data_IF_920240386725
#
_entry.id   IF_920240386725
#
_cell.length_a   1.000
_cell.length_b   1.000
_cell.length_c   1.000
_cell.angle_alpha   90.00
_cell.angle_beta   90.00
_cell.angle_gamma   90.00
#
_symmetry.space_group_name_H-M   'P 1'
#
loop_
_entity.id
_entity.type
_entity.pdbx_description
1 polymer ?
#
# COMPACT_ATOMS: atom_id res chain seq x y z
N UNK A 1 6.49 13.88 20.74
CA UNK A 1 5.62 14.74 20.05
C UNK A 1 5.35 15.86 20.64
N UNK A 2 5.68 17.02 20.75
CA UNK A 2 6.31 17.85 21.29
C UNK A 2 5.73 18.94 21.61
N UNK A 3 5.48 19.77 22.70
CA UNK A 3 5.48 20.75 23.16
C UNK A 3 6.87 21.57 22.95
N UNK A 4 7.31 22.90 23.26
CA UNK A 4 8.80 22.98 22.95
C UNK A 4 9.10 24.00 21.70
N UNK A 5 10.17 24.32 21.24
CA UNK A 5 10.55 25.37 20.40
C UNK A 5 10.60 24.65 18.96
N UNK A 6 10.37 23.13 18.57
CA UNK A 6 10.46 22.43 17.92
C UNK A 6 9.51 21.86 16.83
N UNK A 7 8.28 22.28 18.07
CA UNK A 7 6.88 21.79 17.72
C UNK A 7 6.55 21.54 16.46
N UNK A 8 6.19 20.20 16.00
CA UNK A 8 5.79 20.36 14.77
C UNK A 8 6.56 20.29 13.53
N UNK A 9 7.84 20.00 13.81
CA UNK A 9 8.97 20.01 12.84
C UNK A 9 9.57 18.17 12.95
N UNK A 10 9.41 18.20 11.46
CA UNK A 10 9.39 16.49 10.54
C UNK A 10 11.03 16.57 11.39
N UNK A 11 11.57 14.70 11.43
CA UNK A 11 12.78 14.81 11.66
C UNK A 11 13.31 13.65 11.17
N UNK A 12 14.14 13.28 9.97
CA UNK A 12 14.24 12.50 9.26
C UNK A 12 15.35 11.44 10.28
N UNK A 13 15.40 10.08 10.57
CA UNK A 13 15.79 9.25 11.53
C UNK A 13 15.76 8.09 11.02
N UNK A 14 17.09 7.09 11.77
CA UNK A 14 17.30 5.69 11.27
C UNK A 14 18.14 5.29 9.79
N UNK A 15 19.05 6.48 9.85
CA UNK A 15 20.41 6.43 9.05
C UNK A 15 20.88 5.10 8.37
N UNK A 16 20.54 4.26 9.74
CA UNK A 16 21.18 2.69 9.54
C UNK A 16 21.68 1.99 7.76
N UNK A 17 20.38 1.94 7.35
CA UNK A 17 20.62 1.70 6.07
C UNK A 17 21.73 2.82 4.34
N UNK A 18 21.78 4.05 5.06
CA UNK A 18 22.36 5.28 4.73
C UNK A 18 23.88 4.67 3.93
N UNK A 19 23.83 5.15 2.48
CA UNK A 19 24.86 4.78 1.39
C UNK A 19 25.94 6.02 0.92
N UNK A 20 27.16 6.34 1.61
CA UNK A 20 27.44 7.17 0.59
C UNK A 20 28.07 6.74 -1.24
N UNK A 21 27.47 8.02 -1.74
CA UNK A 21 27.66 8.01 -2.95
C UNK A 21 29.34 7.89 -3.49
N UNK A 22 30.06 7.10 -2.90
CA UNK A 22 31.46 7.16 -3.88
C UNK A 22 31.72 6.53 -4.95
N UNK A 23 32.69 7.18 -5.64
CA UNK A 23 32.88 6.32 -6.54
C UNK A 23 34.02 5.35 -6.55
N UNK A 24 34.22 3.88 -6.37
CA UNK A 24 33.02 3.37 -7.33
C UNK A 24 31.61 3.22 -6.41
N UNK A 25 30.67 2.86 -6.33
CA UNK A 25 29.74 2.64 -5.54
C UNK A 25 29.57 1.26 -5.52
N UNK A 26 29.35 0.89 -3.82
CA UNK A 26 28.94 -0.09 -3.63
C UNK A 26 27.84 -1.06 -3.51
N UNK A 27 27.99 -2.38 -4.18
CA UNK A 27 26.37 -3.25 -4.43
C UNK A 27 25.94 -3.46 -3.28
N UNK A 28 24.60 -3.63 -3.58
CA UNK A 28 23.40 -4.08 -2.54
C UNK A 28 24.05 -5.39 -1.71
N UNK A 29 25.05 -5.99 -2.57
CA UNK A 29 24.39 -7.34 -2.30
C UNK A 29 25.08 -8.19 -0.87
N UNK A 30 26.14 -7.41 -0.36
CA UNK A 30 27.18 -7.54 0.41
C UNK A 30 26.82 -7.20 1.90
N UNK A 31 25.72 -6.28 2.36
CA UNK A 31 25.75 -5.37 3.20
C UNK A 31 24.18 -5.55 4.06
N UNK A 32 23.03 -5.70 3.26
CA UNK A 32 22.14 -5.24 4.12
C UNK A 32 20.90 -6.11 4.82
N UNK A 33 21.04 -6.32 5.86
CA UNK A 33 20.42 -7.12 6.92
C UNK A 33 19.45 -7.30 6.13
N UNK A 34 18.36 -8.50 6.47
CA UNK A 34 16.80 -8.87 6.36
C UNK A 34 15.89 -7.82 6.69
N UNK A 35 15.27 -6.95 5.22
CA UNK A 35 14.50 -6.13 5.00
C UNK A 35 12.94 -6.83 5.26
N UNK A 36 12.32 -6.25 6.01
CA UNK A 36 10.81 -7.51 6.13
C UNK A 36 10.02 -6.92 5.29
N UNK A 37 9.82 -5.61 5.21
CA UNK A 37 8.62 -4.82 4.72
C UNK A 37 9.46 -3.86 3.54
N UNK A 38 8.98 -4.36 2.39
CA UNK A 38 9.20 -3.71 0.71
C UNK A 38 8.03 -3.00 0.43
N UNK A 39 7.24 -2.32 1.09
CA UNK A 39 6.13 -1.23 0.39
C UNK A 39 6.67 0.14 0.09
N UNK A 40 7.55 0.31 0.34
CA UNK A 40 8.50 1.62 -0.03
C UNK A 40 9.39 0.95 -0.96
N UNK A 41 9.97 -0.18 -1.28
CA UNK A 41 11.09 -0.41 -2.38
C UNK A 41 10.49 0.00 -3.53
N UNK A 42 11.63 0.98 -4.05
CA UNK A 42 11.25 0.74 -5.70
C UNK A 42 11.51 -0.47 -6.65
N UNK A 43 10.84 -0.31 -7.87
CA UNK A 43 10.35 -1.58 -8.71
C UNK A 43 11.81 -1.74 -9.14
N UNK A 44 12.83 -0.68 -9.54
CA UNK A 44 14.03 -1.12 -9.43
C UNK A 44 14.96 -1.93 -8.76
N UNK A 45 14.77 -1.83 -7.80
CA UNK A 45 15.56 -2.39 -6.94
C UNK A 45 14.67 -4.21 -6.42
N UNK A 46 13.69 -4.48 -6.81
CA UNK A 46 13.09 -5.44 -7.14
C UNK A 46 12.99 -5.80 -8.17
N UNK A 47 13.57 -5.78 -9.44
CA UNK A 47 14.35 -6.11 -10.82
C UNK A 47 15.93 -5.97 -10.52
N UNK A 48 16.48 -6.17 -9.19
CA UNK A 48 17.65 -6.57 -8.98
C UNK A 48 18.73 -5.62 -9.21
N UNK A 49 18.44 -4.54 -9.61
CA UNK A 49 19.29 -2.68 -9.49
C UNK A 49 20.11 -3.10 -8.33
N UNK A 50 21.47 -3.10 -8.74
CA UNK A 50 22.66 -3.24 -7.55
C UNK A 50 23.41 -2.07 -7.37
N UNK A 51 22.61 -0.65 -7.21
CA UNK A 51 23.24 0.46 -6.99
C UNK A 51 22.03 1.26 -6.32
N UNK A 52 22.16 1.88 -4.82
CA UNK A 52 21.57 2.65 -4.48
C UNK A 52 21.55 4.24 -5.35
N UNK A 53 20.35 4.76 -5.34
CA UNK A 53 20.46 6.00 -6.22
C UNK A 53 19.33 6.58 -5.52
N UNK A 54 19.87 7.99 -5.69
CA UNK A 54 18.44 9.50 -5.08
C UNK A 54 17.30 9.01 -5.48
N UNK A 55 16.87 8.22 -6.48
CA UNK A 55 15.29 8.39 -6.82
C UNK A 55 14.93 7.37 -6.12
N UNK A 56 15.45 6.21 -5.04
CA UNK A 56 15.02 5.09 -4.73
C UNK A 56 14.55 5.85 -3.29
N UNK A 57 15.10 6.85 -3.37
CA UNK A 57 14.60 7.10 -1.98
C UNK A 57 13.10 8.30 -2.24
N UNK A 58 13.18 8.61 -3.58
CA UNK A 58 11.50 9.26 -3.96
C UNK A 58 10.95 8.95 -4.23
N UNK A 59 10.87 7.49 -4.56
CA UNK A 59 10.27 6.45 -5.00
C UNK A 59 9.40 6.36 -3.37
N UNK A 60 9.93 6.34 -2.46
CA UNK A 60 9.50 5.71 -0.98
C UNK A 60 8.93 6.89 -0.17
N UNK A 61 8.96 8.31 -0.50
CA UNK A 61 8.46 9.31 -0.23
C UNK A 61 7.53 9.46 -1.03
N UNK A 62 7.47 9.20 -2.28
CA UNK A 62 6.18 9.02 -3.37
C UNK A 62 5.00 7.85 -2.43
N UNK A 63 5.49 7.22 -2.26
CA UNK A 63 5.01 5.64 -1.09
C UNK A 63 4.25 6.41 0.31
N UNK A 64 5.07 6.82 0.91
CA UNK A 64 4.78 7.89 2.19
C UNK A 64 3.71 8.55 1.85
N UNK A 65 3.81 9.86 0.92
CA UNK A 65 2.77 10.64 0.63
C UNK A 65 1.36 10.24 0.04
N UNK A 66 1.88 8.83 -0.97
CA UNK A 66 0.05 8.41 -1.06
C UNK A 66 -0.57 8.00 0.09
N UNK A 67 0.46 7.38 1.63
CA UNK A 67 -0.36 6.54 2.28
C UNK A 67 -0.51 8.15 3.64
N UNK A 68 0.02 8.86 3.16
CA UNK A 68 -0.67 10.07 4.16
C UNK A 68 -2.10 10.54 3.69
N UNK A 69 -2.18 10.89 2.38
CA UNK A 69 -3.34 11.03 1.36
C UNK A 69 -4.56 9.88 1.47
N UNK A 70 -4.26 8.84 1.93
CA UNK A 70 -5.30 7.58 1.68
C UNK A 70 -5.00 6.91 3.28
N UNK A 71 -4.53 7.15 4.76
CA UNK A 71 -4.26 6.35 5.32
C UNK A 71 -3.77 5.21 4.93
N UNK A 72 -3.48 4.61 3.94
CA UNK A 72 -3.05 3.10 3.72
C UNK A 72 -2.10 3.42 2.69
N UNK A 73 -1.09 2.32 2.84
CA UNK A 73 0.22 1.84 2.38
C UNK A 73 -0.51 1.31 0.88
N UNK A 74 0.25 2.59 -0.22
CA UNK A 74 -0.42 2.40 -1.53
C UNK A 74 0.50 0.91 -2.00
N UNK A 75 1.59 0.41 -1.80
CA UNK A 75 1.79 -0.64 -2.07
C UNK A 75 1.98 -1.94 -0.74
N UNK A 76 0.92 -1.82 0.07
CA UNK A 76 0.68 -2.60 0.61
C UNK A 76 0.60 -3.93 0.16
N UNK A 77 1.50 -5.04 0.40
CA UNK A 77 1.47 -6.90 -0.23
C UNK A 77 1.78 -7.03 1.70
N UNK A 78 0.97 -8.47 1.73
CA UNK A 78 1.39 -9.66 2.72
C UNK A 78 2.70 -10.01 2.61
N UNK A 79 2.89 -10.32 3.88
CA UNK A 79 4.59 -10.57 4.07
C UNK A 79 4.47 -12.24 3.56
N UNK A 80 5.12 -12.61 2.72
CA UNK A 80 5.64 -13.52 1.62
C UNK A 80 6.44 -14.00 2.87
N UNK A 81 7.00 -15.86 3.29
CA UNK A 81 8.14 -15.67 4.15
C UNK A 81 8.97 -15.39 3.23
N UNK A 82 9.70 -14.42 3.91
CA UNK A 82 11.32 -14.04 3.32
C UNK A 82 11.96 -14.78 3.40
N UNK A 83 12.30 -16.02 2.79
CA UNK A 83 13.46 -16.80 2.95
C UNK A 83 14.57 -16.90 2.16
N UNK A 84 14.17 -15.65 1.22
CA UNK A 84 15.56 -15.79 0.17
C UNK A 84 15.60 -14.46 -0.05
N UNK A 85 17.05 -14.62 0.04
CA UNK A 85 17.97 -12.95 -0.36
C UNK A 85 17.85 -12.34 -1.60
N UNK A 86 16.80 -13.24 -2.43
CA UNK A 86 16.77 -12.54 -3.54
C UNK A 86 15.72 -11.59 -3.87
N UNK A 87 16.21 -10.63 -4.99
CA UNK A 87 16.10 -9.20 -4.76
C UNK A 87 14.36 -9.05 -5.48
N UNK A 88 14.35 -10.32 -6.15
CA UNK A 88 12.47 -10.61 -7.20
C UNK A 88 11.87 -11.16 -6.49
N UNK A 89 10.59 -10.05 -5.86
CA UNK A 89 9.50 -10.46 -4.78
C UNK A 89 8.57 -10.18 -5.57
N UNK A 90 7.83 -11.59 -5.92
CA UNK A 90 6.40 -11.65 -6.68
C UNK A 90 5.36 -10.69 -6.29
N UNK A 91 5.24 -11.14 -5.43
CA UNK A 91 3.17 -10.36 -4.52
C UNK A 91 3.72 -8.55 -4.69
N UNK A 92 5.13 -8.31 -4.42
CA UNK A 92 5.10 -6.86 -4.16
C UNK A 92 5.05 -5.96 -5.75
N UNK A 93 6.07 -6.89 -6.37
CA UNK A 93 5.47 -6.28 -8.16
C UNK A 93 4.69 -6.65 -8.28
N UNK A 94 3.52 -7.35 -8.31
CA UNK A 94 2.27 -7.64 -8.31
C UNK A 94 1.53 -6.47 -7.92
N UNK A 95 1.40 -6.19 -6.78
CA UNK A 95 1.17 -4.76 -6.07
C UNK A 95 0.98 -3.62 -6.72
N UNK A 96 2.29 -3.23 -7.22
CA UNK A 96 2.87 -2.04 -7.76
C UNK A 96 2.13 -2.20 -9.61
N UNK A 97 2.13 -3.10 -10.06
CA UNK A 97 1.16 -3.13 -11.42
C UNK A 97 -0.35 -3.23 -10.90
N UNK A 98 -0.55 -3.56 -9.77
CA UNK A 98 -2.18 -3.64 -9.75
C UNK A 98 -2.55 -1.83 -9.50
N UNK A 99 -1.86 -1.29 -8.82
CA UNK A 99 -1.71 -0.05 -8.70
C UNK A 99 -1.45 1.39 -10.02
N UNK A 100 -0.30 0.45 -10.55
CA UNK A 100 0.15 1.77 -11.39
C UNK A 100 -0.02 1.45 -12.58
N UNK A 101 -0.42 -0.10 -13.01
CA UNK A 101 -0.29 -0.29 -14.72
C UNK A 101 0.98 -1.25 -14.76
N UNK A 102 0.91 -1.79 -15.77
CA UNK A 102 2.11 -2.75 -16.40
C UNK A 102 3.36 -1.16 -17.51
N UNK A 103 4.44 -1.01 -17.12
CA UNK A 103 5.14 0.00 -17.58
C UNK A 103 5.11 -0.31 -19.00
N UNK A 104 4.63 0.67 -20.07
CA UNK A 104 5.02 0.57 -21.50
C UNK A 104 6.55 0.56 -21.98
N UNK A 105 7.10 0.23 -22.47
CA UNK A 105 8.98 0.43 -23.56
C UNK A 105 8.87 1.72 -23.39
N UNK A 106 8.19 2.51 -23.76
CA UNK A 106 8.36 4.24 -23.95
C UNK A 106 8.48 4.34 -22.32
N UNK A 107 7.44 4.11 -21.40
CA UNK A 107 7.64 4.71 -19.84
C UNK A 107 8.92 4.25 -19.58
N UNK A 108 9.50 3.16 -19.48
CA UNK A 108 10.57 2.52 -18.99
C UNK A 108 11.22 1.85 -20.09
N UNK A 109 12.48 2.28 -20.74
CA UNK A 109 13.03 2.06 -21.58
C UNK A 109 14.32 0.85 -21.62
N UNK A 110 14.43 0.85 -20.16
CA UNK A 110 15.63 0.56 -19.73
C UNK A 110 15.18 -0.42 -18.70
N UNK A 111 14.07 -0.94 -18.79
CA UNK A 111 13.93 -2.07 -17.73
C UNK A 111 13.95 -3.41 -18.45
N UNK A 112 14.25 -3.66 -19.88
CA UNK A 112 15.07 -4.88 -20.16
C UNK A 112 16.20 -4.29 -19.99
N UNK A 113 17.14 -3.39 -19.54
CA UNK A 113 18.45 -3.98 -19.10
C UNK A 113 18.62 -4.59 -17.42
N UNK A 114 16.99 -4.39 -16.82
CA UNK A 114 17.13 -5.12 -15.36
C UNK A 114 17.38 -6.25 -14.84
N UNK A 115 18.62 -6.95 -14.19
CA UNK A 115 18.88 -8.67 -14.00
C UNK A 115 17.97 -9.71 -14.08
N UNK A 116 16.61 -8.79 -13.26
CA UNK A 116 15.31 -10.11 -13.26
C UNK A 116 14.20 -9.62 -14.52
N UNK A 117 15.00 -8.74 -15.21
CA UNK A 117 13.95 -8.61 -16.26
C UNK A 117 13.25 -9.90 -17.21
N UNK A 118 14.24 -10.92 -17.45
CA UNK A 118 13.76 -12.23 -18.11
C UNK A 118 12.77 -12.84 -17.09
N UNK A 119 12.59 -12.77 -15.29
CA UNK A 119 11.71 -13.40 -14.67
C UNK A 119 10.51 -12.57 -14.76
N UNK A 120 10.44 -11.46 -14.64
CA UNK A 120 9.53 -10.48 -15.07
C UNK A 120 8.32 -10.88 -16.50
N UNK A 121 9.53 -11.27 -17.58
CA UNK A 121 8.51 -11.07 -18.57
C UNK A 121 7.86 -12.57 -18.60
N UNK A 122 8.56 -13.72 -17.62
CA UNK A 122 8.19 -14.90 -17.79
C UNK A 122 6.51 -15.16 -17.19
N UNK A 123 6.76 -14.30 -15.71
CA UNK A 123 5.69 -14.64 -14.57
C UNK A 123 4.68 -12.97 -14.55
N UNK A 124 5.00 -12.46 -15.26
CA UNK A 124 3.86 -11.24 -15.56
C UNK A 124 3.58 -10.73 -17.14
N UNK A 125 2.04 -10.58 -16.80
CA UNK A 125 1.73 -10.18 -18.45
C UNK A 125 1.16 -8.90 -18.49
N UNK A 126 1.36 -8.32 -19.38
CA UNK A 126 0.88 -6.65 -19.55
C UNK A 126 -0.62 -6.53 -19.77
N UNK A 127 -1.39 -7.49 -20.11
CA UNK A 127 -2.89 -7.43 -20.49
C UNK A 127 -3.43 -7.76 -18.99
N UNK A 128 -3.07 -7.89 -18.13
CA UNK A 128 -3.50 -8.21 -16.52
C UNK A 128 -3.47 -7.00 -15.60
N UNK A 129 -2.81 -5.98 -16.49
CA UNK A 129 -2.56 -4.64 -15.71
C UNK A 129 -3.42 -3.60 -16.69
N UNK A 130 -4.04 -3.79 -17.55
CA UNK A 130 -4.29 -2.96 -18.69
C UNK A 130 -5.81 -2.21 -18.14
N UNK A 131 -6.36 -2.19 -16.93
CA UNK A 131 -7.25 -1.53 -16.37
C UNK A 131 -6.73 -1.02 -15.01
N UNK A 132 -5.72 -0.92 -14.59
CA UNK A 132 -4.58 -0.78 -13.88
C UNK A 132 -4.34 0.85 -14.28
N UNK A 133 -4.46 1.75 -13.14
CA UNK A 133 -3.36 3.27 -13.27
C UNK A 133 -3.25 3.70 -11.87
N UNK A 134 -2.32 4.21 -11.87
CA UNK A 134 -2.67 4.99 -10.24
C UNK A 134 -3.55 6.48 -10.17
N UNK A 135 -3.97 6.65 -11.14
CA UNK A 135 -5.55 7.86 -11.51
C UNK A 135 -6.79 7.20 -10.41
N UNK A 136 -6.81 5.72 -11.43
CA UNK A 136 -8.35 5.02 -10.81
C UNK A 136 -7.94 4.37 -9.22
N UNK A 137 -6.46 4.63 -9.04
CA UNK A 137 -6.53 3.69 -7.59
C UNK A 137 -6.76 4.99 -6.42
N UNK A 138 -5.75 6.60 -6.44
CA UNK A 138 -6.02 7.77 -6.43
C UNK A 138 -7.87 7.84 -6.44
N UNK A 139 -8.32 8.17 -6.98
CA UNK A 139 -9.96 8.27 -7.50
C UNK A 139 -10.85 7.38 -6.19
N UNK A 140 -10.49 6.00 -5.98
CA UNK A 140 -11.23 5.43 -5.44
C UNK A 140 -10.68 6.20 -3.59
N UNK A 141 -9.88 6.43 -3.54
CA UNK A 141 -9.36 7.04 -2.02
C UNK A 141 -9.95 8.42 -2.20
N UNK A 142 -10.47 8.81 -2.95
CA UNK A 142 -11.00 10.33 -3.23
C UNK A 142 -10.18 11.20 -3.42
N UNK A 143 -9.14 11.00 -4.25
CA UNK A 143 -8.07 11.88 -4.25
C UNK A 143 -8.38 12.54 -5.98
N UNK A 144 -8.59 13.51 -6.62
CA UNK A 144 -9.08 14.25 -7.56
C UNK A 144 -7.64 13.94 -8.68
N UNK A 145 -7.85 13.34 -9.68
CA UNK A 145 -6.44 13.32 -10.70
C UNK A 145 -6.03 14.45 -11.64
N UNK A 146 -6.91 15.61 -11.52
CA UNK A 146 -6.11 17.00 -11.67
C UNK A 146 -5.62 17.91 -11.07
N UNK A 147 -6.38 17.13 -9.51
CA UNK A 147 -5.33 18.06 -8.36
C UNK A 147 -3.84 18.45 -8.42
N UNK A 148 -3.09 18.96 -7.99
CA UNK A 148 -1.98 19.64 -8.01
C UNK A 148 -0.80 18.38 -7.08
N UNK A 149 -1.77 18.12 -5.89
CA UNK A 149 -1.46 16.90 -4.82
C UNK A 149 -1.24 15.50 -5.88
N UNK A 150 -2.07 15.53 -6.46
CA UNK A 150 -2.04 13.95 -7.44
C UNK A 150 -1.01 14.17 -8.59
N UNK A 151 -1.15 15.31 -9.17
CA UNK A 151 0.29 15.13 -10.20
C UNK A 151 1.57 15.66 -9.65
N UNK A 152 1.91 16.22 -8.76
CA UNK A 152 3.21 15.96 -7.67
C UNK A 152 3.74 14.12 -7.28
N UNK A 153 2.44 13.42 -6.72
CA UNK A 153 2.30 12.18 -6.64
C UNK A 153 2.98 11.65 -8.16
N UNK A 154 2.36 12.25 -8.84
CA UNK A 154 2.54 10.82 -10.25
C UNK A 154 3.98 11.53 -10.52
N UNK A 155 4.19 12.49 -10.80
CA UNK A 155 5.95 12.66 -10.73
C UNK A 155 6.94 11.53 -9.78
N UNK A 156 6.54 11.63 -8.24
CA UNK A 156 7.34 10.93 -7.16
C UNK A 156 7.00 9.39 -7.69
N UNK A 157 5.90 9.00 -7.77
CA UNK A 157 5.66 7.58 -8.20
C UNK A 157 6.21 7.25 -10.10
N UNK A 158 6.81 7.78 -10.62
CA UNK A 158 7.36 7.26 -11.60
C UNK A 158 8.28 6.19 -11.59
N UNK A 159 7.62 5.05 -12.39
CA UNK A 159 8.70 3.67 -12.84
C UNK A 159 9.86 3.68 -12.39
N UNK A 160 10.22 4.39 -13.70
CA UNK A 160 11.54 4.55 -14.58
C UNK A 160 11.76 5.69 -13.60
N UNK A 161 13.71 5.25 -12.54
CA UNK A 161 14.04 5.96 -12.34
C UNK A 161 14.60 7.54 -12.45
N UNK A 162 15.09 7.14 -13.88
CA UNK A 162 15.56 8.28 -14.45
C UNK A 162 14.41 9.36 -15.34
N UNK A 163 12.95 8.98 -15.10
CA UNK A 163 12.44 10.09 -15.46
C UNK A 163 11.99 10.89 -13.95
N UNK A 164 12.05 9.71 -13.45
CA UNK A 164 11.66 10.56 -11.60
C UNK A 164 11.88 11.48 -11.02
N UNK A 165 10.90 12.38 -10.59
CA UNK A 165 11.37 13.63 -9.77
C UNK A 165 12.74 13.62 -9.10
N UNK A 166 13.53 14.99 -9.17
CA UNK A 166 14.06 15.38 -7.96
C UNK A 166 13.61 15.72 -7.09
N UNK A 167 13.97 15.59 -5.57
CA UNK A 167 13.78 16.35 -4.27
C UNK A 167 13.56 18.01 -4.51
N UNK A 168 14.27 18.52 -5.01
CA UNK A 168 15.05 19.99 -5.20
C UNK A 168 13.26 20.33 -6.41
N UNK A 169 13.69 19.56 -7.48
CA UNK A 169 12.27 19.61 -8.28
C UNK A 169 10.89 19.52 -7.78
N UNK A 170 10.66 18.75 -6.68
CA UNK A 170 9.82 18.61 -5.91
C UNK A 170 9.03 19.52 -5.11
N UNK A 171 9.95 20.31 -4.40
CA UNK A 171 9.95 21.39 -3.58
C UNK A 171 9.75 22.45 -4.27
N UNK A 172 9.80 22.45 -5.35
CA UNK A 172 9.71 23.62 -6.37
C UNK A 172 7.71 23.29 -7.44
N UNK A 173 7.52 22.60 -6.55
CA UNK A 173 6.27 22.09 -6.99
C UNK A 173 5.24 23.14 -6.87
N UNK A 174 4.10 23.45 -7.95
CA UNK A 174 3.02 24.40 -7.77
C UNK A 174 1.94 23.89 -6.26
N UNK A 175 2.01 22.67 -6.37
CA UNK A 175 1.38 21.98 -5.02
C UNK A 175 2.03 23.12 -3.67
N UNK A 176 3.36 23.16 -3.15
CA UNK A 176 4.03 24.02 -2.40
C UNK A 176 3.52 25.28 -2.41
N UNK A 177 3.13 25.68 -3.62
CA UNK A 177 2.38 27.45 -3.76
C UNK A 177 0.82 27.77 -3.51
N UNK A 178 0.46 26.61 -3.57
CA UNK A 178 -1.19 26.63 -3.52
C UNK A 178 -1.75 26.47 -2.04
N UNK A 179 -2.93 27.19 -1.98
CA UNK A 179 -3.54 27.35 -0.46
C UNK A 179 -3.59 25.70 0.11
N UNK A 180 -3.29 25.39 1.20
CA UNK A 180 -2.52 25.91 2.17
C UNK A 180 -1.11 25.84 2.07
N UNK A 181 -0.53 26.97 2.38
CA UNK A 181 0.73 27.09 1.99
C UNK A 181 1.26 26.16 3.31
N UNK A 182 2.59 25.35 2.77
CA UNK A 182 3.54 24.44 4.05
C UNK A 182 3.48 25.49 5.27
N UNK A 183 3.82 25.07 6.61
CA UNK A 183 4.18 25.53 8.01
C UNK A 183 5.32 25.22 7.91
N UNK A 184 5.81 25.61 9.29
CA UNK A 184 7.33 25.31 9.97
C UNK A 184 6.99 24.12 11.22
N UNK A 185 5.53 24.15 11.25
CA UNK A 185 4.74 23.28 12.29
C UNK A 185 3.32 22.67 11.84
N UNK A 186 3.26 21.68 11.56
CA UNK A 186 3.17 20.18 10.83
C UNK A 186 1.48 20.82 11.66
N UNK A 187 1.03 20.78 12.61
CA UNK A 187 0.01 20.98 12.75
C UNK A 187 -0.89 22.12 13.29
N UNK A 188 0.19 23.25 12.30
CA UNK A 188 -0.37 24.62 12.03
C UNK A 188 -0.94 25.67 13.54
N UNK A 189 -0.25 24.94 14.66
CA UNK A 189 -0.68 25.66 15.94
C UNK A 189 -2.07 25.12 16.56
N UNK A 190 -2.64 23.77 15.75
CA UNK A 190 -4.13 23.26 16.61
C UNK A 190 -3.43 22.38 17.50
N UNK A 191 -4.25 21.49 18.74
CA UNK A 191 -3.92 21.17 19.43
C UNK A 191 -3.35 19.50 18.87
N UNK A 192 -2.44 18.92 19.24
CA UNK A 192 -2.16 17.49 18.58
C UNK A 192 -2.91 16.33 19.38
N UNK A 193 -3.91 15.75 18.63
CA UNK A 193 -4.56 14.61 18.63
C UNK A 193 -4.10 13.56 19.28
N UNK A 194 -2.62 13.26 18.52
CA UNK A 194 -1.81 11.83 18.61
C UNK A 194 -1.44 11.58 19.88
N UNK A 195 -1.47 10.35 20.73
CA UNK A 195 -1.11 9.69 21.93
C UNK A 195 0.54 10.17 22.17
N UNK A 196 0.86 10.85 23.28
CA UNK A 196 2.42 10.03 23.79
C UNK A 196 2.50 8.87 23.59
N UNK A 197 4.08 8.35 22.98
CA UNK A 197 4.70 6.85 23.04
C UNK A 197 4.45 6.80 24.38
N UNK A 198 4.14 5.43 24.50
CA UNK A 198 4.05 4.25 25.56
C UNK A 198 5.45 3.99 25.92
N UNK A 199 5.78 3.59 27.14
CA UNK A 199 6.82 3.02 27.91
C UNK A 199 6.36 0.99 27.73
N UNK A 200 7.44 0.75 26.82
CA UNK A 200 7.04 -1.00 26.60
C UNK A 200 7.58 -2.09 27.71
N UNK A 201 7.05 -2.28 28.85
CA UNK A 201 7.34 -3.04 29.78
C UNK A 201 8.13 -4.25 29.52
N UNK A 202 9.05 -5.25 29.45
CA UNK A 202 9.55 -5.82 28.83
C UNK A 202 9.01 -7.29 29.98
N UNK A 203 8.41 -7.43 30.66
CA UNK A 203 7.78 -8.19 31.78
C UNK A 203 6.60 -8.33 31.79
N UNK A 204 5.11 -7.70 31.07
CA UNK A 204 4.24 -7.64 30.80
C UNK A 204 3.95 -9.38 29.20
N UNK A 205 3.11 -10.25 29.97
CA UNK A 205 2.70 -11.70 28.96
C UNK A 205 1.65 -10.68 28.07
N UNK A 206 1.93 -10.87 26.72
CA UNK A 206 1.40 -10.29 25.58
C UNK A 206 -0.53 -10.62 25.41
N UNK A 207 -0.81 -10.96 26.66
CA UNK A 207 -2.52 -11.45 26.69
C UNK A 207 -3.54 -9.66 26.71
N UNK A 208 -3.25 -8.82 26.63
CA UNK A 208 -3.62 -7.74 26.97
C UNK A 208 -4.19 -6.75 25.99
N UNK A 209 -3.41 -7.27 24.32
CA UNK A 209 -3.97 -5.92 23.70
C UNK A 209 -4.66 -6.33 22.86
N UNK A 210 -5.99 -7.95 23.26
CA UNK A 210 -6.75 -7.71 22.10
C UNK A 210 -8.02 -6.90 22.78
N UNK A 211 -8.06 -6.46 23.94
CA UNK A 211 -9.80 -6.04 24.59
C UNK A 211 -9.41 -4.53 24.31
N UNK A 212 -8.75 -3.92 24.34
CA UNK A 212 -8.90 -2.36 23.68
C UNK A 212 -9.07 -1.93 22.47
N UNK A 213 -8.80 -2.59 21.74
CA UNK A 213 -9.47 -2.54 20.08
C UNK A 213 -10.98 -2.70 19.35
N UNK A 214 -11.26 -3.47 20.66
CA UNK A 214 -13.03 -3.65 20.87
C UNK A 214 -13.77 -3.09 21.52
N UNK A 215 -13.32 -2.22 22.61
CA UNK A 215 -13.71 -1.02 22.83
C UNK A 215 -13.75 0.35 22.40
N UNK A 216 -12.88 0.86 21.89
CA UNK A 216 -13.16 1.90 20.73
C UNK A 216 -13.67 1.77 19.26
N UNK A 217 -14.02 0.29 18.94
CA UNK A 217 -15.64 0.52 17.74
C UNK A 217 -16.75 0.25 18.26
N UNK A 218 -16.82 0.17 19.59
CA UNK A 218 -18.30 -0.04 20.16
C UNK A 218 -18.70 1.59 20.41
N UNK A 219 -17.83 2.68 20.67
CA UNK A 219 -18.46 3.72 21.24
C UNK A 219 -18.74 4.48 19.79
N UNK A 220 -18.09 4.18 18.73
CA UNK A 220 -18.13 5.25 17.61
C UNK A 220 -19.80 4.92 16.84
N UNK A 221 -20.41 3.74 17.28
CA UNK A 221 -21.67 3.68 16.62
C UNK A 221 -22.95 4.00 17.57
N UNK A 222 -22.17 4.13 18.63
CA UNK A 222 -23.44 4.42 19.62
C UNK A 222 -24.13 6.22 19.22
N UNK A 223 -23.32 6.94 18.65
CA UNK A 223 -23.91 8.44 18.11
C UNK A 223 -24.55 8.65 17.38
N UNK A 224 -24.42 7.32 16.53
CA UNK A 224 -25.61 7.96 15.14
C UNK A 224 -26.55 7.34 15.20
N UNK A 225 -27.01 6.56 16.29
CA UNK A 225 -28.91 5.82 15.87
C UNK A 225 -29.67 7.35 16.98
N UNK A 226 -29.48 8.38 17.65
CA UNK A 226 -30.57 9.37 18.08
C UNK A 226 -31.00 10.52 17.37
N UNK A 227 -30.54 10.57 16.14
CA UNK A 227 -31.49 11.64 15.13
C UNK A 227 -32.34 11.03 14.54
N UNK A 228 -32.88 9.80 14.26
CA UNK A 228 -33.75 9.55 13.38
C UNK A 228 -35.45 8.84 14.00
N UNK A 229 -35.65 9.40 14.99
CA UNK A 229 -37.18 9.61 14.69
C UNK A 229 -37.64 11.26 15.51
N UNK A 230 -38.21 11.58 14.52
CA UNK A 230 -39.47 12.41 15.10
C UNK A 230 -39.92 12.99 13.67
N UNK A 231 -41.02 12.62 12.86
CA UNK A 231 -41.86 13.09 12.27
C UNK A 231 -43.26 12.84 11.82
N UNK A 232 -44.51 13.55 12.44
CA UNK A 232 -45.65 13.36 13.03
C UNK A 232 -46.27 12.97 11.90
N UNK A 233 -47.48 11.63 11.90
CA UNK A 233 -48.43 11.13 11.03
C UNK A 233 -49.86 12.58 10.91
N UNK A 234 -49.73 12.60 9.81
CA UNK A 234 -51.56 12.96 9.04
C UNK A 234 -51.99 12.21 8.09
N UNK A 235 -52.94 12.35 8.16
CA UNK A 235 -54.14 11.72 7.15
C UNK A 235 -55.06 11.90 5.74
N UNK A 236 -55.25 10.63 5.33
CA UNK A 236 -56.57 10.79 4.18
C UNK A 236 -56.47 12.20 2.74
N UNK A 237 -56.39 10.87 1.57
CA UNK A 237 -58.08 11.50 1.17
C UNK A 237 -57.76 10.31 -0.85
N UNK A 238 -58.73 9.94 -1.26
CA UNK A 238 -58.91 9.05 -2.46
C UNK A 238 -58.19 9.43 -3.75
N UNK A 239 -58.85 8.18 -4.69
CA UNK A 239 -59.22 8.37 -5.93
C UNK A 239 -57.92 8.67 -6.75
N UNK A 240 -57.71 8.38 -8.39
CA UNK A 240 -58.42 7.37 -9.05
C UNK A 240 -57.92 6.62 -10.45
N UNK A 241 -57.60 5.64 -10.99
CA UNK A 241 -57.96 4.92 -12.15
C UNK A 241 -56.65 5.22 -12.66
N UNK A 242 -56.00 3.95 -13.52
CA UNK A 242 -55.07 3.67 -14.83
C UNK A 242 -54.89 2.61 -14.91
N UNK A 243 -54.87 2.09 -16.49
CA UNK A 243 -55.13 0.46 -16.98
C UNK A 243 -53.64 0.04 -17.14
N UNK A 244 -53.38 -1.44 -17.85
CA UNK A 244 -52.64 -2.30 -18.27
C UNK A 244 -51.53 -2.22 -18.01
N UNK A 245 -50.79 -3.18 -17.73
CA UNK A 245 -51.10 -4.20 -18.45
C UNK A 245 -49.75 -5.70 -18.79
N UNK A 246 -50.17 -7.10 -19.03
CA UNK A 246 -49.27 -8.23 -18.87
C UNK A 246 -48.04 -8.69 -17.98
N UNK A 247 -47.36 -9.80 -17.90
CA UNK A 247 -48.05 -10.76 -18.20
C UNK A 247 -46.98 -11.72 -17.42
N UNK A 248 -47.03 -13.13 -17.16
CA UNK A 248 -46.21 -14.05 -17.16
C UNK A 248 -45.53 -14.50 -15.58
N UNK A 249 -45.77 -15.44 -14.78
CA UNK A 249 -45.12 -16.62 -14.48
C UNK A 249 -44.35 -16.58 -13.45
N UNK A 250 -44.64 -18.07 -12.55
CA UNK A 250 -44.39 -18.04 -11.24
C UNK A 250 -42.77 -18.68 -10.70
N UNK A 251 -42.31 -18.47 -9.80
CA UNK A 251 -41.36 -18.76 -8.92
C UNK A 251 -41.31 -20.26 -8.87
N UNK A 252 -40.09 -21.47 -8.44
CA UNK A 252 -39.81 -22.30 -8.14
C UNK A 252 -38.99 -22.06 -6.71
N UNK A 253 -39.09 -22.26 -5.81
CA UNK A 253 -38.94 -23.16 -4.68
C UNK A 253 -38.49 -24.69 -4.42
N UNK A 254 -37.14 -25.05 -3.91
CA UNK A 254 -36.68 -26.22 -3.18
C UNK A 254 -35.78 -26.32 -2.99
N UNK A 255 -35.11 -26.26 -2.06
CA UNK A 255 -34.62 -27.03 -0.73
C UNK A 255 -33.58 -28.70 -1.19
N UNK A 256 -32.67 -28.97 -0.64
CA UNK A 256 -32.75 -30.29 -0.04
C UNK A 256 -30.69 -30.38 0.17
N UNK A 257 -30.04 -30.52 1.10
CA UNK A 257 -29.49 -31.58 1.66
C UNK A 257 -29.05 -32.67 0.46
N UNK A 258 -27.79 -33.54 0.93
CA UNK A 258 -27.31 -34.02 2.32
C UNK A 258 -25.47 -34.46 2.02
N UNK A 259 -24.73 -34.89 2.65
CA UNK A 259 -23.50 -36.17 2.98
C UNK A 259 -22.35 -35.78 2.31
N UNK A 260 -21.51 -35.93 3.19
CA UNK A 260 -20.07 -36.21 2.88
C UNK A 260 -19.55 -37.68 2.71
N UNK A 261 -18.20 -38.16 3.13
CA UNK A 261 -17.38 -38.27 2.72
C UNK A 261 -16.46 -40.13 2.46
N UNK A 262 -15.76 -40.68 2.07
CA UNK A 262 -14.50 -40.82 2.91
C UNK A 262 -13.12 -40.97 1.92
N UNK A 263 -12.10 -40.33 2.66
CA UNK A 263 -10.75 -41.22 3.09
C UNK A 263 -9.85 -40.99 1.58
N UNK A 264 -8.22 -40.77 2.39
CA UNK A 264 -7.52 -41.34 2.55
C UNK A 264 -6.25 -41.68 0.97
N UNK A 265 -5.31 -41.14 1.17
CA UNK A 265 -3.64 -41.79 1.76
C UNK A 265 -2.40 -41.37 1.69
N UNK A 266 -1.79 -41.42 3.09
CA UNK A 266 -0.77 -40.87 2.71
C UNK A 266 0.65 -41.73 2.77
N UNK A 267 1.94 -41.08 2.01
CA UNK A 267 3.17 -42.28 1.78
C UNK A 267 4.35 -41.57 2.14
N UNK A 268 4.73 -41.49 3.42
CA UNK A 268 6.36 -41.57 3.80
C UNK A 268 7.36 -42.27 3.19
N UNK A 269 8.41 -41.88 3.37
CA UNK A 269 9.81 -42.40 3.15
C UNK A 269 10.72 -42.40 2.09
N UNK A 270 12.03 -42.02 1.95
CA UNK A 270 13.00 -41.95 2.81
C UNK A 270 13.91 -41.49 2.78
N UNK A 271 15.08 -41.53 3.71
CA UNK A 271 16.14 -41.03 3.54
C UNK A 271 17.34 -41.11 3.26
N UNK A 272 18.40 -40.65 2.48
CA UNK A 272 19.39 -41.23 2.24
C UNK A 272 20.67 -39.99 2.79
N UNK A 273 21.89 -40.38 3.68
CA UNK A 273 22.79 -39.92 3.99
C UNK A 273 23.98 -40.42 2.82
N UNK A 274 24.46 -39.31 2.61
CA UNK A 274 26.31 -39.57 1.93
C UNK A 274 27.10 -38.23 2.37
N UNK A 275 27.82 -38.91 3.00
CA UNK A 275 28.92 -37.70 3.18
C UNK A 275 30.32 -37.95 2.29
N UNK A 276 30.90 -37.31 1.56
CA UNK A 276 32.04 -37.51 1.07
C UNK A 276 32.84 -35.73 1.08
N UNK A 277 33.97 -36.14 1.40
CA UNK A 277 35.38 -34.76 1.37
C UNK A 277 36.00 -35.31 0.11
N UNK A 278 36.35 -33.95 -0.23
CA UNK A 278 37.37 -34.09 -1.46
C UNK A 278 37.89 -32.97 -1.46
N UNK A 279 39.25 -32.61 -1.19
CA UNK A 279 40.21 -31.64 -1.70
C UNK A 279 39.78 -30.20 -2.14
#
# INVERSE_FOLDING_TARGET
MGEGPERGRVKIADMGFARLFNSPLKPLADLDPVVVTFWYRAPELLLGARHYTKAIDIWAIGCIFAELLTSEPIFHCRQEDIKTSNPFHHDQLDRIFSVMGFPADKDWEDIRKMPEYPTLQKDFRRTTYANSSLIKYMEKHKVKPDSKVFLLLQKLLTMDPTKRITSEQALQDPYFLEDPLPTSDVFAGCQIPYPKREFLNEDEPEEKTEKNQTQQHQQTQAQTQTQAQQAPSQQSSAQTNGTSGGTTGPSMQHTGQEQGPPNKKSRTTGANVLQTDYQ
#
